data_IF_189152277927
#
_entry.id   IF_189152277927
#
_cell.length_a   1.000
_cell.length_b   1.000
_cell.length_c   1.000
_cell.angle_alpha   90.00
_cell.angle_beta   90.00
_cell.angle_gamma   90.00
#
_symmetry.space_group_name_H-M   'P 1'
#
loop_
_entity.id
_entity.type
_entity.pdbx_description
1 polymer ?
#
# COMPACT_ATOMS: atom_id res chain seq x y z
N UNK A 1 -7.21 12.10 -4.05
CA UNK A 1 -7.02 13.26 -2.90
C UNK A 1 -5.31 13.17 -3.25
N UNK A 2 -4.79 15.04 -2.85
CA UNK A 2 -3.70 15.10 -2.85
C UNK A 2 -2.45 15.09 -1.15
N UNK A 3 -1.58 15.00 -1.06
CA UNK A 3 -1.20 15.43 0.23
C UNK A 3 0.36 16.00 -0.04
N UNK A 4 0.45 17.19 0.04
CA UNK A 4 1.86 17.55 -0.41
C UNK A 4 2.16 17.19 -1.76
N UNK A 5 1.54 17.14 -2.48
CA UNK A 5 1.34 17.32 -3.92
C UNK A 5 1.69 15.82 -4.21
N UNK A 6 1.47 15.14 -3.43
CA UNK A 6 1.17 13.22 -3.89
C UNK A 6 0.08 12.84 -3.44
N UNK A 7 -0.63 12.01 -4.30
CA UNK A 7 -2.42 11.03 -4.80
C UNK A 7 -1.77 10.42 -3.41
N UNK A 8 -2.44 10.59 -2.92
CA UNK A 8 -3.42 9.40 -1.15
C UNK A 8 -4.20 8.49 -2.18
N UNK A 9 -4.02 7.00 -1.67
CA UNK A 9 -4.72 6.02 -1.80
C UNK A 9 -5.12 5.49 -0.55
N UNK A 10 -6.77 5.91 -0.19
CA UNK A 10 -7.07 4.99 0.65
C UNK A 10 -8.33 3.70 0.25
N UNK A 11 -8.05 2.74 0.32
CA UNK A 11 -8.58 1.88 -0.42
C UNK A 11 -9.58 0.85 1.28
N UNK A 12 -10.72 0.52 1.05
CA UNK A 12 -11.65 -0.05 1.55
C UNK A 12 -10.94 -1.83 1.54
N UNK A 13 -10.18 -2.68 2.08
CA UNK A 13 -9.78 -4.10 1.94
C UNK A 13 -11.54 -5.10 1.87
N UNK A 14 -11.50 -6.14 1.31
CA UNK A 14 -12.31 -7.31 1.82
C UNK A 14 -11.81 -8.43 3.03
N UNK A 15 -12.19 -8.84 3.81
CA UNK A 15 -11.86 -9.63 4.32
C UNK A 15 -10.64 -10.82 4.00
N UNK A 16 -10.53 -10.83 2.62
CA UNK A 16 -10.16 -11.96 1.69
C UNK A 16 -8.61 -11.45 1.30
N UNK A 17 -8.34 -9.94 1.07
CA UNK A 17 -7.76 -9.66 0.53
C UNK A 17 -6.79 -8.75 2.15
N UNK A 18 -7.62 -8.62 3.14
CA UNK A 18 -6.71 -8.59 4.64
C UNK A 18 -5.76 -10.01 4.92
N UNK A 19 -6.93 -11.28 4.81
CA UNK A 19 -6.30 -12.43 5.22
C UNK A 19 -4.84 -12.78 4.42
N UNK A 20 -5.12 -12.41 2.73
CA UNK A 20 -4.00 -12.43 1.78
C UNK A 20 -2.65 -12.12 2.59
N UNK A 21 -2.88 -10.62 2.95
CA UNK A 21 -2.03 -10.16 3.14
C UNK A 21 -0.67 -10.41 4.36
N UNK A 22 -2.18 -11.03 5.42
CA UNK A 22 -1.36 -11.58 6.99
C UNK A 22 -0.64 -12.79 6.04
N UNK A 23 -0.86 -13.48 5.59
CA UNK A 23 -0.56 -14.74 5.35
C UNK A 23 0.77 -14.64 5.10
N UNK A 24 1.36 -14.01 4.59
CA UNK A 24 2.89 -13.46 3.67
C UNK A 24 3.76 -13.63 4.72
N UNK A 25 4.69 -14.41 4.39
CA UNK A 25 5.80 -14.47 5.64
C UNK A 25 6.92 -13.51 5.64
N UNK A 26 7.40 -12.91 6.54
CA UNK A 26 8.07 -11.62 6.72
C UNK A 26 9.73 -12.08 5.56
N UNK A 27 9.62 -13.26 5.68
CA UNK A 27 10.90 -13.24 5.07
C UNK A 27 10.79 -13.78 3.11
N UNK A 28 9.74 -13.69 3.19
CA UNK A 28 9.74 -13.64 1.79
C UNK A 28 9.17 -12.01 0.78
N UNK A 29 9.31 -11.39 1.88
CA UNK A 29 9.57 -9.50 1.78
C UNK A 29 10.60 -8.81 1.52
N UNK A 30 10.64 -8.08 0.16
CA UNK A 30 11.91 -7.77 -0.11
C UNK A 30 12.12 -6.48 1.22
N UNK A 31 10.85 -5.93 1.51
CA UNK A 31 10.89 -4.88 2.64
C UNK A 31 9.98 -5.53 4.01
N UNK A 32 11.09 -6.01 4.85
CA UNK A 32 9.77 -6.81 5.46
C UNK A 32 9.19 -5.59 6.66
N UNK A 33 7.99 -6.21 6.22
CA UNK A 33 6.82 -5.22 7.24
C UNK A 33 5.45 -5.59 7.55
N UNK A 34 5.25 -6.10 8.78
CA UNK A 34 3.82 -6.61 8.84
C UNK A 34 2.53 -5.93 8.43
N UNK A 35 1.38 -6.46 7.98
CA UNK A 35 0.57 -5.57 7.59
C UNK A 35 -0.45 -4.60 8.62
N UNK A 36 -0.20 -5.57 9.58
CA UNK A 36 -0.95 -4.81 10.96
C UNK A 36 -0.26 -3.34 11.38
N UNK A 37 1.25 -3.51 11.13
CA UNK A 37 2.24 -2.57 11.60
C UNK A 37 1.93 -1.32 10.76
N UNK A 38 0.83 -1.26 9.08
CA UNK A 38 0.91 -0.84 8.25
C UNK A 38 -0.45 0.49 7.81
N UNK A 39 -1.31 -0.37 8.97
CA UNK A 39 -3.16 -0.08 9.09
C UNK A 39 -3.59 0.08 10.49
N UNK A 40 -4.22 1.26 10.72
CA UNK A 40 -4.77 1.62 12.33
C UNK A 40 -5.97 1.20 11.83
N UNK A 41 -6.70 0.62 11.24
CA UNK A 41 -8.46 -0.25 10.97
C UNK A 41 -7.84 -1.61 9.87
N UNK A 42 -8.31 -2.50 10.12
CA UNK A 42 -7.52 -3.72 8.96
C UNK A 42 -8.05 -3.56 7.63
N UNK A 43 -9.57 -3.28 7.94
CA UNK A 43 -10.26 -2.99 6.29
C UNK A 43 -9.73 -1.19 5.87
N UNK A 44 -9.04 -0.55 6.16
CA UNK A 44 -9.05 0.51 6.12
C UNK A 44 -7.36 0.79 5.57
N UNK A 45 -6.87 0.42 4.44
CA UNK A 45 -4.98 0.77 4.14
C UNK A 45 -5.35 2.21 3.45
N UNK A 46 -4.55 3.05 3.98
CA UNK A 46 -4.12 4.65 3.55
C UNK A 46 -2.47 4.58 3.29
N UNK A 47 -2.10 4.92 1.90
CA UNK A 47 -0.53 5.01 2.00
C UNK A 47 -0.37 6.39 0.60
N UNK A 48 0.58 6.60 0.34
CA UNK A 48 0.79 7.39 -0.59
C UNK A 48 0.90 6.52 -2.10
N UNK A 49 0.16 7.00 -2.56
CA UNK A 49 0.21 6.38 -4.00
C UNK A 49 1.53 6.61 -5.05
N UNK A 50 2.40 6.66 -4.70
CA UNK A 50 3.40 6.63 -4.98
C UNK A 50 4.21 5.85 -5.31
N UNK A 51 4.71 5.67 -6.47
CA UNK A 51 6.29 4.06 -6.57
C UNK A 51 7.49 4.23 -6.07
N UNK A 52 7.92 3.43 -5.12
CA UNK A 52 9.54 4.19 -4.35
C UNK A 52 10.30 3.63 -5.53
N UNK A 53 10.05 3.65 -6.14
CA UNK A 53 11.49 3.41 -7.39
C UNK A 53 11.32 4.69 -7.94
N UNK A 54 11.03 5.40 -8.61
CA UNK A 54 10.94 6.27 -9.18
C UNK A 54 9.69 7.78 -9.16
N UNK A 55 8.82 7.48 -8.16
CA UNK A 55 7.76 8.06 -8.20
C UNK A 55 6.50 8.10 -9.08
N UNK A 56 6.54 7.25 -9.95
CA UNK A 56 4.95 7.03 -10.78
C UNK A 56 4.24 6.40 -9.99
N UNK A 57 3.30 7.28 -10.34
CA UNK A 57 2.12 6.51 -9.36
C UNK A 57 1.30 5.07 -9.85
N UNK A 58 1.39 4.14 -9.53
CA UNK A 58 0.89 3.00 -9.56
C UNK A 58 -0.99 3.01 -10.21
N UNK A 59 -0.91 1.86 -10.90
CA UNK A 59 -2.76 0.86 -10.94
C UNK A 59 -3.08 0.24 -10.39
N UNK A 60 -4.10 0.69 -9.41
CA UNK A 60 -5.11 -0.48 -8.64
C UNK A 60 -5.92 -1.42 -9.55
N UNK A 61 -5.62 -2.46 -8.53
CA UNK A 61 -6.01 -3.82 -8.85
C UNK A 61 -5.61 -4.54 -10.14
N UNK A 62 -4.09 -3.89 -10.25
CA UNK A 62 -3.48 -4.45 -11.21
C UNK A 62 -2.15 -5.29 -10.69
N UNK A 63 -1.64 -6.34 -11.55
CA UNK A 63 -0.34 -6.81 -11.24
C UNK A 63 -0.84 -8.53 -10.68
N UNK A 64 0.25 -8.92 -10.26
CA UNK A 64 0.68 -10.48 -10.26
C UNK A 64 0.32 -10.70 -8.16
N UNK A 65 -0.29 -9.59 -7.25
CA UNK A 65 -0.56 -9.42 -6.53
C UNK A 65 -1.58 -8.32 -5.92
N UNK A 66 -2.59 -8.61 -6.59
CA UNK A 66 -3.92 -8.43 -6.19
C UNK A 66 -4.10 -7.02 -5.81
N UNK A 67 -2.74 -6.03 -5.70
CA UNK A 67 -2.52 -4.58 -5.43
C UNK A 67 -2.85 -4.07 -6.54
N UNK A 68 -1.05 -3.22 -6.48
CA UNK A 68 -1.20 -2.19 -7.34
C UNK A 68 0.18 -2.32 -8.16
N UNK A 69 -0.22 -2.22 -9.37
CA UNK A 69 1.17 -2.69 -10.59
C UNK A 69 1.72 -1.09 -11.24
N UNK A 70 2.91 -1.02 -10.61
CA UNK A 70 3.65 0.42 -11.63
C UNK A 70 4.25 0.13 -12.99
N UNK A 71 3.88 0.45 -14.16
CA UNK A 71 3.85 0.73 -15.63
C UNK A 71 5.07 1.31 -15.71
N UNK A 72 5.76 1.85 -15.37
CA UNK A 72 6.92 2.52 -15.17
C UNK A 72 8.10 1.79 -15.58
N UNK A 73 8.53 0.69 -14.75
CA UNK A 73 9.64 -0.36 -14.36
C UNK A 73 8.82 -1.63 -13.87
N UNK A 74 7.88 -1.56 -13.70
CA UNK A 74 7.11 -3.03 -13.74
C UNK A 74 7.16 -3.49 -12.41
N UNK A 75 7.26 -2.59 -11.30
CA UNK A 75 6.70 -3.40 -9.80
C UNK A 75 5.82 -3.83 -9.22
N UNK A 76 5.49 -4.41 -9.02
CA UNK A 76 3.88 -5.44 -8.45
C UNK A 76 3.74 -5.12 -6.82
N UNK A 77 3.13 -4.44 -6.38
CA UNK A 77 2.75 -4.30 -5.00
C UNK A 77 1.78 -4.96 -4.50
N UNK A 78 1.37 -5.42 -3.27
CA UNK A 78 0.60 -6.61 -2.57
C UNK A 78 -0.89 -5.77 -1.76
N UNK A 79 -1.57 -6.33 -1.11
CA UNK A 79 -2.94 -5.71 -0.90
C UNK A 79 -2.37 -4.71 0.58
N UNK A 80 -1.65 -5.02 0.50
CA UNK A 80 -0.67 -3.77 1.66
C UNK A 80 -0.43 -2.82 0.91
N UNK A 81 0.18 -2.67 0.21
CA UNK A 81 1.25 -1.95 -0.58
C UNK A 81 2.36 -2.27 -0.71
N UNK A 82 2.99 -3.45 -0.27
CA UNK A 82 4.30 -4.03 0.06
C UNK A 82 5.23 -4.44 -1.50
N UNK A 83 6.06 -4.23 -1.60
CA UNK A 83 6.56 -4.51 -2.89
C UNK A 83 7.12 -5.94 -3.22
N UNK A 84 6.70 -6.83 -3.61
CA UNK A 84 6.88 -8.30 -4.21
C UNK A 84 7.58 -8.41 -5.35
N UNK A 85 8.08 -7.62 -6.34
CA UNK A 85 8.36 -8.03 -7.48
C UNK A 85 8.80 -6.67 -8.18
N UNK A 86 9.76 -6.40 -9.10
CA UNK A 86 10.04 -5.33 -9.83
C UNK A 86 11.30 -4.48 -8.72
N UNK A 87 11.62 -3.62 -9.66
CA UNK A 87 12.54 -2.90 -9.10
C UNK A 87 12.46 -1.86 -7.81
N UNK A 88 11.51 -1.49 -7.53
CA UNK A 88 11.18 -1.13 -6.13
C UNK A 88 11.82 -0.91 -5.08
N UNK A 89 12.69 -0.31 -4.06
CA UNK A 89 13.16 -1.16 -3.15
C UNK A 89 12.58 -1.10 -2.13
N UNK A 90 11.62 0.02 -1.96
CA UNK A 90 10.51 -0.30 -0.41
C UNK A 90 9.38 -0.37 -0.56
N UNK A 91 8.30 -0.79 0.24
CA UNK A 91 7.37 -0.48 0.18
C UNK A 91 6.52 0.86 -0.26
N UNK A 92 5.14 0.90 -0.41
CA UNK A 92 4.75 2.25 -1.05
C UNK A 92 4.84 2.98 0.79
N UNK A 93 5.05 3.99 0.76
CA UNK A 93 5.22 4.74 2.24
C UNK A 93 3.64 5.26 2.60
N UNK A 94 3.05 4.49 4.27
CA UNK A 94 2.32 4.87 5.07
C UNK A 94 2.29 6.06 5.42
N UNK A 95 1.53 7.41 5.20
CA UNK A 95 1.81 8.56 5.65
C UNK A 95 1.19 8.17 7.32
N UNK A 96 1.83 9.41 7.95
CA UNK A 96 1.07 9.61 9.02
C UNK A 96 -0.67 10.20 9.55
N UNK A 97 -1.28 9.38 9.70
CA UNK A 97 -2.72 9.98 10.07
C UNK A 97 -3.35 9.30 11.26
N UNK A 98 -4.86 9.49 11.35
CA UNK A 98 -5.42 9.08 12.43
C UNK A 98 -7.17 9.10 11.63
N UNK A 99 -7.97 8.45 12.47
CA UNK A 99 -9.38 8.76 12.26
C UNK A 99 -9.74 9.61 13.23
N UNK A 100 -10.61 10.57 12.79
CA UNK A 100 -11.19 11.52 13.34
C UNK A 100 -12.05 11.09 13.57
N UNK A 101 -12.94 10.61 13.08
CA UNK A 101 -14.68 9.55 13.45
C UNK A 101 -14.64 8.23 12.48
N UNK A 102 -15.62 7.71 12.14
CA UNK A 102 -15.83 6.40 11.61
C UNK A 102 -16.10 6.68 10.19
N UNK A 103 -16.15 7.86 10.09
CA UNK A 103 -15.91 8.20 8.39
C UNK A 103 -14.85 9.77 8.14
N UNK A 104 -14.26 9.80 8.66
CA UNK A 104 -12.91 11.04 8.66
C UNK A 104 -12.08 10.62 8.74
N UNK A 105 -10.82 10.62 7.94
CA UNK A 105 -9.31 10.65 8.14
C UNK A 105 -8.71 11.79 8.31
N UNK A 106 -7.60 11.97 9.01
CA UNK A 106 -6.78 13.39 8.54
C UNK A 106 -5.49 12.78 8.82
N UNK A 107 -4.82 13.25 7.70
CA UNK A 107 -3.60 12.81 6.90
C UNK A 107 -2.51 14.27 7.31
N UNK A 108 -1.61 13.42 8.39
CA UNK A 108 -0.38 15.01 8.29
C UNK A 108 -0.43 15.03 9.99
#
# INVERSE_FOLDING_TARGET
MLWRGKPVFIKRRTDQEIQKAREVSLGDLKHPEKDEDRVKKPEWLVMLGVCTHLGCVPLTDKGDYNGWFCPCHGSHYDTSGRIRKGPAPTNMEVPKYEFVNNNTIKIG
#
